data_IF_184944168007
#
_entry.id   IF_184944168007
#
_cell.length_a   1.000
_cell.length_b   1.000
_cell.length_c   1.000
_cell.angle_alpha   90.00
_cell.angle_beta   90.00
_cell.angle_gamma   90.00
#
_symmetry.space_group_name_H-M   'P 1'
#
loop_
_entity.id
_entity.type
_entity.pdbx_description
1 polymer ?
#
# COMPACT_ATOMS: atom_id res chain seq x y z
N UNK A 1 11.89 21.50 -21.02
CA UNK A 1 11.84 22.89 -20.11
C UNK A 1 11.17 22.07 -18.73
N UNK A 2 11.93 21.68 -17.87
CA UNK A 2 11.30 21.31 -16.67
C UNK A 2 10.61 22.45 -15.55
N UNK A 3 9.49 21.56 -15.35
CA UNK A 3 9.01 22.30 -14.67
C UNK A 3 9.15 21.89 -13.16
N UNK A 4 9.65 23.19 -12.13
CA UNK A 4 9.93 22.82 -11.01
C UNK A 4 8.60 22.37 -9.96
N UNK A 5 9.36 21.75 -9.34
CA UNK A 5 8.27 20.84 -8.03
C UNK A 5 7.67 21.91 -6.80
N UNK A 6 7.88 22.95 -7.03
CA UNK A 6 8.22 23.85 -6.43
C UNK A 6 6.67 24.61 -5.54
N UNK A 7 5.86 24.55 -6.07
CA UNK A 7 4.50 24.96 -6.76
C UNK A 7 2.72 24.76 -6.24
N UNK A 8 3.24 22.94 -5.72
CA UNK A 8 2.23 21.88 -5.64
C UNK A 8 2.14 22.06 -3.81
N UNK A 9 1.37 23.11 -3.42
CA UNK A 9 0.39 22.74 -2.04
C UNK A 9 -0.63 21.41 -2.05
N UNK A 10 -0.98 20.79 -1.52
CA UNK A 10 -2.05 20.31 -1.28
C UNK A 10 -3.08 20.87 -0.85
N UNK A 11 -3.69 21.20 -1.45
CA UNK A 11 -5.27 21.57 -1.18
C UNK A 11 -6.23 20.14 -1.27
N UNK A 12 -6.21 19.65 0.26
CA UNK A 12 -7.42 18.25 0.35
C UNK A 12 -8.16 19.45 1.37
N UNK A 13 -9.30 19.93 0.35
CA UNK A 13 -10.38 20.43 1.30
C UNK A 13 -11.68 19.39 1.26
N UNK A 14 -11.81 19.25 2.39
CA UNK A 14 -13.04 17.96 3.54
C UNK A 14 -13.77 18.95 3.32
N UNK A 15 -14.70 18.51 1.96
CA UNK A 15 -16.20 19.00 2.32
C UNK A 15 -16.75 18.73 3.44
N UNK A 16 -17.37 19.67 4.17
CA UNK A 16 -18.09 19.30 4.99
C UNK A 16 -19.74 19.97 4.53
N UNK A 17 -20.52 18.43 4.31
CA UNK A 17 -21.80 18.65 4.17
C UNK A 17 -22.75 18.70 5.33
N UNK A 18 -24.14 19.22 5.64
CA UNK A 18 -24.46 19.32 6.54
C UNK A 18 -25.90 18.42 6.77
N UNK A 19 -25.57 17.49 7.60
CA UNK A 19 -26.59 17.19 8.73
C UNK A 19 -27.78 16.25 8.23
N UNK A 20 -27.38 14.85 8.40
CA UNK A 20 -28.42 14.03 8.64
C UNK A 20 -27.88 13.38 9.59
N UNK A 21 -28.84 13.03 11.22
CA UNK A 21 -28.61 12.48 12.56
C UNK A 21 -28.36 10.71 11.63
N UNK A 22 -26.81 10.45 11.54
CA UNK A 22 -25.95 9.26 11.59
C UNK A 22 -25.82 8.74 12.97
N UNK A 23 -26.21 8.13 13.55
CA UNK A 23 -26.08 7.00 14.78
C UNK A 23 -24.47 7.05 14.91
N UNK A 24 -24.02 7.88 16.39
CA UNK A 24 -22.52 7.29 16.19
C UNK A 24 -21.94 5.76 15.84
N UNK A 25 -20.99 5.77 15.26
CA UNK A 25 -20.36 4.64 14.65
C UNK A 25 -20.32 3.85 15.89
N UNK A 26 -20.91 2.58 15.78
CA UNK A 26 -20.69 1.32 17.16
C UNK A 26 -19.40 1.52 17.47
N UNK A 27 -19.26 1.57 18.60
CA UNK A 27 -17.94 1.67 18.88
C UNK A 27 -17.39 0.13 19.25
N UNK A 28 -15.94 0.22 18.16
CA UNK A 28 -15.48 -0.96 17.33
C UNK A 28 -14.97 -2.12 18.97
N UNK A 29 -15.50 -2.83 18.80
CA UNK A 29 -15.20 -4.44 19.54
C UNK A 29 -14.00 -4.30 19.59
N UNK A 30 -12.82 -4.42 20.19
CA UNK A 30 -11.59 -4.69 20.24
C UNK A 30 -11.07 -5.94 20.59
N UNK A 31 -10.13 -6.62 20.09
CA UNK A 31 -9.88 -8.01 19.95
C UNK A 31 -9.11 -8.00 21.38
N UNK A 32 -9.30 -9.40 21.79
CA UNK A 32 -8.08 -9.75 22.99
C UNK A 32 -6.57 -9.64 22.76
N UNK A 33 -6.02 -8.58 22.78
CA UNK A 33 -4.69 -8.67 22.40
C UNK A 33 -3.48 -9.73 23.21
N UNK A 34 -3.35 -10.38 24.59
CA UNK A 34 -3.39 -10.95 25.53
C UNK A 34 -3.82 -12.56 24.81
N UNK A 35 -4.61 -12.82 23.82
CA UNK A 35 -5.08 -14.27 23.46
C UNK A 35 -3.95 -14.61 22.68
N UNK A 36 -3.72 -16.13 22.61
CA UNK A 36 -2.21 -17.21 21.84
C UNK A 36 -3.12 -16.82 20.15
N UNK A 37 -4.25 -16.67 20.40
CA UNK A 37 -4.72 -16.74 18.66
C UNK A 37 -4.48 -15.36 18.05
N UNK A 38 -4.73 -14.10 18.99
CA UNK A 38 -4.14 -13.09 18.28
C UNK A 38 -3.12 -12.80 18.21
N UNK A 39 -2.09 -13.11 19.15
CA UNK A 39 -0.75 -12.78 18.63
C UNK A 39 0.05 -13.79 17.97
N UNK A 40 -0.46 -15.09 17.68
CA UNK A 40 -0.23 -15.92 16.58
C UNK A 40 -0.66 -15.36 15.32
N UNK A 41 -1.42 -14.99 14.84
CA UNK A 41 -2.54 -13.83 13.64
C UNK A 41 -1.23 -12.94 13.37
N UNK A 42 -1.17 -12.12 14.71
CA UNK A 42 -0.27 -10.89 14.55
C UNK A 42 1.30 -11.10 14.21
N UNK A 43 1.82 -11.86 14.45
CA UNK A 43 2.75 -12.39 14.41
C UNK A 43 3.28 -12.67 12.78
N UNK A 44 1.97 -13.22 12.19
CA UNK A 44 2.43 -12.77 10.19
C UNK A 44 1.97 -11.46 9.40
N UNK A 45 0.69 -11.02 10.43
CA UNK A 45 0.16 -9.72 9.60
C UNK A 45 1.59 -8.74 9.92
N UNK A 46 1.94 -8.32 11.05
CA UNK A 46 3.30 -7.67 11.43
C UNK A 46 4.14 -7.73 11.01
N UNK A 47 4.82 -9.23 10.64
CA UNK A 47 5.90 -9.53 9.77
C UNK A 47 5.49 -9.45 8.07
N UNK A 48 4.37 -9.60 7.62
CA UNK A 48 3.59 -8.61 6.27
C UNK A 48 4.29 -7.34 6.18
N UNK A 49 4.22 -6.25 7.04
CA UNK A 49 3.97 -4.93 7.58
C UNK A 49 5.48 -4.86 7.32
N UNK A 50 6.21 -5.33 8.12
CA UNK A 50 8.08 -4.98 8.24
C UNK A 50 8.67 -5.32 6.93
N UNK A 51 8.37 -6.53 6.31
CA UNK A 51 8.96 -6.85 5.22
C UNK A 51 8.19 -6.16 3.70
N UNK A 52 7.14 -5.92 4.26
CA UNK A 52 6.92 -4.61 2.90
C UNK A 52 7.49 -3.50 3.10
N UNK A 53 7.77 -2.67 3.91
CA UNK A 53 8.83 -1.48 4.47
C UNK A 53 10.08 -1.97 4.29
N UNK A 54 10.81 -3.20 4.30
CA UNK A 54 11.82 -3.72 3.66
C UNK A 54 12.15 -2.99 1.94
N UNK A 55 10.47 -4.34 1.00
CA UNK A 55 10.30 -4.15 -0.08
C UNK A 55 10.54 -2.59 -0.47
N UNK A 56 10.18 -1.84 0.07
CA UNK A 56 9.42 -0.48 -0.93
C UNK A 56 10.96 0.18 -0.42
N UNK A 57 11.70 0.24 0.79
CA UNK A 57 13.01 0.59 0.69
C UNK A 57 13.61 0.01 0.00
N UNK A 58 14.14 -1.46 -0.58
CA UNK A 58 14.42 -1.41 -1.81
C UNK A 58 14.24 -1.17 -3.18
N UNK A 59 13.41 -1.13 -3.32
CA UNK A 59 12.81 -0.82 -4.44
C UNK A 59 13.22 0.91 -5.07
N UNK A 60 12.11 1.49 -3.87
CA UNK A 60 13.25 2.42 -4.26
C UNK A 60 14.11 3.16 -4.43
N UNK A 61 15.01 2.48 -4.03
CA UNK A 61 16.86 2.75 -4.20
C UNK A 61 16.99 1.73 -5.49
N UNK A 62 16.41 0.94 -5.88
CA UNK A 62 16.09 0.18 -7.26
C UNK A 62 15.90 1.19 -8.23
N UNK A 63 14.51 2.13 -7.93
CA UNK A 63 14.04 3.20 -9.30
C UNK A 63 15.37 3.93 -9.22
N UNK A 64 15.57 4.71 -8.63
CA UNK A 64 16.88 5.55 -8.74
C UNK A 64 17.92 5.02 -9.69
N UNK A 65 17.94 4.01 -9.82
CA UNK A 65 19.26 3.45 -11.27
C UNK A 65 18.27 3.64 -12.29
N UNK A 66 17.10 3.52 -12.72
CA UNK A 66 16.57 4.14 -13.55
C UNK A 66 15.54 5.69 -13.34
N UNK A 67 15.89 6.01 -12.91
CA UNK A 67 15.69 7.55 -12.43
C UNK A 67 16.59 8.58 -11.79
N UNK A 68 18.12 8.50 -12.25
CA UNK A 68 18.84 9.14 -11.94
C UNK A 68 19.14 10.64 -11.15
N UNK A 69 18.48 11.18 -12.37
CA UNK A 69 17.40 12.62 -11.83
C UNK A 69 16.33 13.03 -10.54
N UNK A 70 16.23 11.92 -10.57
CA UNK A 70 15.41 11.69 -8.69
C UNK A 70 15.97 11.22 -7.94
N UNK A 71 17.19 11.00 -8.08
CA UNK A 71 17.61 9.93 -7.13
C UNK A 71 17.79 10.41 -5.92
N UNK A 72 17.52 11.59 -5.27
CA UNK A 72 17.92 11.91 -4.10
C UNK A 72 16.45 12.06 -3.58
N UNK A 73 15.60 12.08 -3.78
CA UNK A 73 14.00 12.23 -3.72
C UNK A 73 13.32 10.84 -3.13
N UNK A 74 13.91 9.70 -4.55
CA UNK A 74 13.88 8.12 -4.02
C UNK A 74 14.73 7.92 -2.98
N UNK A 75 16.15 8.21 -2.69
CA UNK A 75 16.63 7.73 -1.26
C UNK A 75 15.93 8.62 -0.26
N UNK A 76 15.32 9.75 0.07
CA UNK A 76 14.25 10.38 0.89
C UNK A 76 13.44 9.21 1.56
N UNK A 77 12.28 8.72 0.45
CA UNK A 77 11.21 7.71 0.47
C UNK A 77 12.20 6.55 0.53
N UNK A 78 12.98 6.02 0.51
CA UNK A 78 13.20 5.03 1.31
C UNK A 78 13.82 4.98 2.82
N UNK A 79 14.24 6.14 2.79
CA UNK A 79 14.59 6.28 4.21
C UNK A 79 13.05 6.48 4.97
N UNK A 80 12.29 7.14 4.55
CA UNK A 80 10.80 7.05 5.14
C UNK A 80 10.65 5.48 5.50
N UNK A 81 10.71 4.56 4.74
CA UNK A 81 10.20 3.51 4.72
C UNK A 81 11.31 2.24 6.06
N UNK A 82 12.23 2.83 5.95
CA UNK A 82 13.00 2.45 7.37
C UNK A 82 12.85 2.69 8.99
N UNK A 83 12.00 3.85 8.37
CA UNK A 83 11.72 4.63 9.97
C UNK A 83 10.42 3.69 10.44
N UNK A 84 9.38 3.59 9.31
CA UNK A 84 8.55 2.96 9.26
C UNK A 84 8.16 1.36 9.84
N UNK A 85 9.73 0.64 8.70
CA UNK A 85 10.11 -0.33 9.09
C UNK A 85 10.52 -0.88 11.17
N UNK A 86 10.94 0.64 11.89
CA UNK A 86 11.59 0.05 12.84
C UNK A 86 9.94 0.75 13.52
N UNK A 87 9.33 1.82 13.15
CA UNK A 87 8.47 1.69 13.91
C UNK A 87 7.22 0.62 13.98
N UNK A 88 6.68 -0.54 13.20
CA UNK A 88 6.43 -1.75 13.21
C UNK A 88 7.21 -2.90 13.90
N UNK A 89 8.44 -2.66 14.09
CA UNK A 89 9.27 -4.08 14.69
C UNK A 89 8.89 -3.70 16.18
N UNK A 90 8.96 -2.16 16.47
CA UNK A 90 8.70 -1.97 18.39
C UNK A 90 7.24 -2.39 18.45
N UNK A 91 5.91 -2.39 17.91
CA UNK A 91 4.34 -2.93 17.78
C UNK A 91 4.56 -4.51 18.33
N UNK A 92 5.57 -5.00 17.44
CA UNK A 92 5.71 -6.51 18.02
C UNK A 92 6.04 -6.83 19.10
N UNK A 93 7.39 -5.99 19.08
CA UNK A 93 8.19 -5.58 20.94
C UNK A 93 6.82 -5.36 22.16
N UNK A 94 6.30 -4.47 21.62
CA UNK A 94 5.23 -4.08 22.59
C UNK A 94 4.00 -5.16 23.00
N UNK A 95 4.14 -6.15 21.67
CA UNK A 95 3.17 -7.07 22.16
C UNK A 95 3.53 -8.46 22.70
N UNK A 96 4.81 -8.25 22.63
CA UNK A 96 6.10 -9.49 22.89
C UNK A 96 5.29 -10.27 22.18
N UNK A 97 5.47 -9.98 20.92
CA UNK A 97 5.50 -10.99 19.98
C UNK A 97 6.56 -11.17 18.79
N UNK A 98 7.42 -12.28 18.32
CA UNK A 98 8.44 -12.23 17.28
C UNK A 98 7.75 -12.31 15.92
N UNK A 99 8.18 -11.45 14.89
CA UNK A 99 7.07 -11.43 13.71
C UNK A 99 7.64 -12.73 12.86
N UNK A 100 6.97 -13.54 12.09
CA UNK A 100 7.10 -14.28 11.31
C UNK A 100 7.67 -14.29 9.93
N UNK A 101 9.16 -13.40 9.97
CA UNK A 101 9.77 -13.24 8.83
C UNK A 101 10.06 -13.90 7.90
N UNK A 102 10.04 -15.36 7.84
CA UNK A 102 10.08 -16.53 6.57
C UNK A 102 8.34 -16.55 6.25
N UNK A 103 7.37 -16.34 6.71
CA UNK A 103 6.06 -16.61 6.10
C UNK A 103 6.03 -14.92 5.42
N UNK A 104 6.07 -14.25 5.50
CA UNK A 104 6.19 -12.67 5.15
C UNK A 104 6.94 -12.77 4.01
N UNK A 105 8.20 -12.69 3.88
CA UNK A 105 9.60 -13.26 3.03
C UNK A 105 8.53 -13.96 1.59
N UNK A 106 8.12 -15.49 1.88
CA UNK A 106 7.32 -16.14 0.62
C UNK A 106 5.85 -15.32 0.02
N UNK A 107 5.31 -14.20 1.32
CA UNK A 107 4.21 -13.60 0.80
C UNK A 107 4.14 -12.54 -0.75
N UNK A 108 5.52 -11.49 -0.37
CA UNK A 108 5.94 -11.01 -1.40
C UNK A 108 6.50 -11.74 -2.71
N UNK A 109 6.88 -12.85 -2.70
CA UNK A 109 7.64 -13.50 -3.95
C UNK A 109 6.88 -12.79 -5.06
N UNK A 110 5.77 -13.14 -5.62
CA UNK A 110 5.25 -12.71 -6.60
C UNK A 110 5.36 -11.03 -7.43
N UNK A 111 5.11 -10.86 -5.88
CA UNK A 111 5.28 -9.35 -6.63
C UNK A 111 7.12 -8.70 -6.49
N UNK A 112 7.64 -8.99 -6.05
CA UNK A 112 9.23 -8.77 -5.85
C UNK A 112 10.05 -9.09 -7.17
N UNK A 113 9.47 -10.80 -7.51
CA UNK A 113 9.94 -11.26 -9.01
C UNK A 113 9.73 -10.65 -9.78
N UNK A 114 8.50 -9.95 -10.01
CA UNK A 114 7.93 -8.87 -11.43
C UNK A 114 8.69 -7.63 -11.13
N UNK A 115 8.62 -7.16 -10.04
CA UNK A 115 9.50 -6.14 -10.09
C UNK A 115 11.30 -6.12 -10.37
N UNK A 116 11.60 -6.99 -9.94
CA UNK A 116 13.06 -7.56 -9.94
C UNK A 116 13.20 -7.74 -11.70
N UNK A 117 12.59 -8.20 -12.19
CA UNK A 117 12.70 -8.90 -14.00
C UNK A 117 11.93 -7.52 -14.71
N UNK A 118 11.13 -6.70 -14.02
CA UNK A 118 10.73 -5.39 -14.62
C UNK A 118 12.16 -4.43 -14.70
N UNK A 119 12.88 -4.10 -13.73
CA UNK A 119 13.83 -3.66 -13.42
C UNK A 119 15.17 -3.72 -14.34
N UNK A 120 15.21 -5.35 -14.33
CA UNK A 120 16.06 -5.57 -15.75
C UNK A 120 16.26 -5.36 -16.90
N UNK A 121 14.82 -5.54 -17.22
CA UNK A 121 14.26 -4.96 -18.37
C UNK A 121 14.07 -3.62 -18.32
N UNK A 122 15.03 -2.47 -17.61
CA UNK A 122 14.19 -1.13 -17.70
C UNK A 122 13.07 -0.72 -17.76
N UNK A 123 12.14 -1.45 -17.59
CA UNK A 123 10.48 -0.88 -17.31
C UNK A 123 10.18 -0.44 -16.46
N UNK A 124 10.43 0.81 -16.23
CA UNK A 124 9.75 1.90 -14.90
C UNK A 124 8.77 1.80 -14.86
N UNK A 125 7.81 1.78 -16.12
CA UNK A 125 6.18 1.71 -15.66
C UNK A 125 5.58 0.90 -14.98
N UNK A 126 6.36 -0.48 -15.01
CA UNK A 126 5.89 -1.62 -14.22
C UNK A 126 6.34 -1.69 -12.55
N UNK A 127 7.59 -1.15 -12.96
CA UNK A 127 8.09 -0.83 -11.24
C UNK A 127 7.06 -0.04 -10.16
N UNK A 128 7.08 1.23 -11.01
CA UNK A 128 5.93 2.33 -10.44
C UNK A 128 4.50 1.73 -10.32
N UNK A 129 4.34 1.04 -11.12
CA UNK A 129 2.66 0.26 -10.61
C UNK A 129 2.76 -0.52 -9.46
N UNK A 130 4.03 -1.61 -9.46
CA UNK A 130 4.38 -2.43 -8.68
C UNK A 130 4.21 -1.58 -7.16
N UNK A 131 5.07 -0.56 -6.92
CA UNK A 131 6.12 -0.03 -5.64
C UNK A 131 4.71 0.94 -5.37
N UNK A 132 4.74 2.11 -7.05
CA UNK A 132 3.97 3.49 -6.12
C UNK A 132 2.28 3.29 -5.94
N UNK A 133 1.81 2.28 -6.79
CA UNK A 133 0.29 2.05 -6.87
C UNK A 133 -0.06 0.55 -5.91
N UNK A 134 0.29 -0.38 -6.26
CA UNK A 134 -0.14 -1.79 -6.03
C UNK A 134 0.09 -2.04 -4.50
N UNK A 135 1.36 -1.72 -3.68
CA UNK A 135 2.09 -1.98 -2.23
C UNK A 135 1.08 -0.76 -2.12
N UNK A 136 1.29 0.31 -2.33
CA UNK A 136 1.02 1.69 -0.97
C UNK A 136 -0.24 1.86 -1.16
N UNK A 137 -1.31 1.15 -2.08
CA UNK A 137 -2.89 1.68 -1.79
C UNK A 137 -3.71 0.23 -1.33
N UNK A 138 -2.74 -0.70 -1.32
CA UNK A 138 -2.46 -2.14 -0.49
C UNK A 138 -2.42 -1.26 1.27
N UNK A 139 -1.32 -0.83 1.42
CA UNK A 139 -0.54 -0.91 2.83
C UNK A 139 -1.73 0.62 3.27
N UNK A 140 -1.97 1.73 2.55
CA UNK A 140 -3.52 2.69 3.03
C UNK A 140 -4.45 1.95 3.63
N UNK A 141 -4.91 0.89 2.60
CA UNK A 141 -6.27 0.27 3.00
C UNK A 141 -6.03 -0.72 4.42
N UNK A 142 -5.07 -1.35 4.31
CA UNK A 142 -4.69 -2.00 5.51
C UNK A 142 -4.79 -1.46 6.94
N UNK A 143 -3.60 -0.51 6.53
CA UNK A 143 -3.75 0.75 7.88
C UNK A 143 -5.10 1.53 8.08
N UNK A 144 -6.04 1.84 7.35
CA UNK A 144 -7.38 1.88 7.59
C UNK A 144 -8.42 0.94 8.35
N UNK A 145 -8.26 0.07 8.22
CA UNK A 145 -8.93 -1.11 8.86
C UNK A 145 -8.33 -1.28 10.03
N UNK A 146 -7.17 -1.32 10.06
CA UNK A 146 -6.60 -1.66 11.35
C UNK A 146 -6.20 -0.36 12.15
N UNK A 147 -5.93 0.20 12.51
CA UNK A 147 -6.19 1.89 12.88
C UNK A 147 -7.61 1.65 13.95
N UNK A 148 -8.81 1.28 13.85
CA UNK A 148 -9.78 1.32 14.76
C UNK A 148 -10.09 0.36 15.80
N UNK A 149 -8.45 -0.81 15.46
CA UNK A 149 -8.95 -2.30 16.35
C UNK A 149 -7.77 -2.44 16.74
N UNK A 150 -6.28 -1.92 16.48
CA UNK A 150 -5.46 -1.81 16.90
C UNK A 150 -5.27 -1.71 18.14
N UNK A 151 -4.46 -1.96 19.31
CA UNK A 151 -3.61 -1.68 20.60
C UNK A 151 -3.85 -0.47 20.48
N UNK A 152 -3.06 0.14 21.84
CA UNK A 152 -2.82 1.86 21.49
C UNK A 152 -1.81 2.65 21.12
N UNK A 153 -0.65 1.22 21.33
CA UNK A 153 1.01 1.36 21.04
C UNK A 153 0.61 1.40 19.40
N UNK A 154 0.67 0.32 18.72
CA UNK A 154 0.56 -0.13 17.54
C UNK A 154 -0.83 1.82 16.64
N UNK A 155 -1.80 1.56 17.19
CA UNK A 155 -2.90 2.63 16.55
C UNK A 155 -1.79 4.02 16.66
N UNK A 156 -1.05 4.27 17.05
CA UNK A 156 -0.06 5.76 17.27
C UNK A 156 0.75 5.89 15.88
N UNK A 157 1.50 4.61 15.98
CA UNK A 157 2.36 4.20 14.97
C UNK A 157 2.11 4.07 13.82
N UNK A 158 0.42 3.19 13.06
CA UNK A 158 0.16 3.08 12.19
C UNK A 158 -0.09 4.73 11.78
N UNK A 159 -0.93 5.44 12.37
CA UNK A 159 -1.96 6.82 12.38
C UNK A 159 -0.60 7.55 11.94
N UNK A 160 0.40 7.78 12.25
CA UNK A 160 2.11 8.48 11.48
C UNK A 160 2.46 8.20 10.51
N UNK A 161 2.21 6.70 10.28
CA UNK A 161 2.96 5.68 9.20
C UNK A 161 1.73 6.20 7.56
N UNK A 162 0.69 6.46 7.90
CA UNK A 162 -0.56 6.57 6.91
C UNK A 162 -0.46 7.56 6.02
N UNK A 163 0.34 8.73 7.16
CA UNK A 163 0.41 9.94 6.51
C UNK A 163 1.64 10.02 5.29
N UNK A 164 2.68 9.39 5.91
CA UNK A 164 3.63 9.24 5.21
C UNK A 164 3.52 8.31 3.64
N UNK A 165 2.70 7.35 3.50
CA UNK A 165 2.33 6.56 2.58
C UNK A 165 1.33 7.58 1.53
N UNK A 166 0.42 8.28 1.68
CA UNK A 166 0.36 9.12 0.79
C UNK A 166 1.12 9.55 0.03
N UNK A 167 1.98 10.23 0.32
CA UNK A 167 3.64 11.28 -0.41
C UNK A 167 4.12 9.98 -1.31
N UNK A 168 4.26 8.66 -0.74
CA UNK A 168 5.00 7.63 -1.64
C UNK A 168 3.57 7.10 -2.66
N UNK A 169 2.47 6.87 -2.33
CA UNK A 169 1.12 7.35 -3.50
C UNK A 169 1.31 8.20 -4.58
N UNK A 170 1.49 9.50 -4.53
CA UNK A 170 1.24 10.72 -5.29
C UNK A 170 3.00 10.54 -6.36
N UNK A 171 4.20 9.77 -5.19
CA UNK A 171 5.29 10.03 -6.30
C UNK A 171 4.78 9.10 -7.49
N UNK A 172 4.35 8.12 -7.72
CA UNK A 172 4.50 7.17 -8.53
C UNK A 172 3.13 7.73 -9.42
N UNK A 173 2.05 8.10 -8.92
CA UNK A 173 1.28 8.46 -9.36
C UNK A 173 1.20 10.09 -10.15
N UNK A 174 1.82 11.04 -9.52
CA UNK A 174 2.63 11.88 -10.44
C UNK A 174 3.55 12.10 -11.85
N UNK A 175 4.12 11.29 -11.48
CA UNK A 175 4.61 10.58 -12.87
C UNK A 175 4.43 10.00 -13.70
N UNK A 176 3.33 8.76 -13.53
CA UNK A 176 2.40 7.95 -14.57
C UNK A 176 1.75 8.75 -15.18
N UNK A 177 1.20 9.99 -14.41
CA UNK A 177 0.26 11.26 -14.80
C UNK A 177 0.74 12.15 -16.24
N UNK A 178 2.42 12.15 -15.78
CA UNK A 178 2.90 12.84 -16.81
C UNK A 178 3.27 12.27 -17.78
N UNK A 179 3.26 11.09 -17.66
CA UNK A 179 3.74 10.28 -18.89
C UNK A 179 2.66 9.19 -19.96
N UNK A 180 1.70 9.44 -19.17
CA UNK A 180 -0.04 8.43 -19.48
C UNK A 180 0.30 8.45 -21.01
N UNK A 181 0.27 9.39 -22.13
CA UNK A 181 -0.07 9.01 -23.51
C UNK A 181 1.56 8.15 -23.84
N UNK A 182 2.50 7.93 -23.07
CA UNK A 182 3.43 6.65 -23.80
C UNK A 182 3.27 5.65 -23.01
N UNK A 183 3.01 5.77 -21.43
CA UNK A 183 3.13 4.67 -20.38
C UNK A 183 1.88 3.87 -20.06
N UNK A 184 0.83 4.12 -21.08
CA UNK A 184 -1.04 4.18 -21.07
C UNK A 184 -0.97 2.41 -21.23
N UNK A 185 -0.65 1.81 -22.29
CA UNK A 185 -0.28 0.58 -23.23
C UNK A 185 0.28 -0.44 -22.25
N UNK A 186 1.89 -0.07 -21.61
CA UNK A 186 2.66 -1.02 -20.83
C UNK A 186 1.71 -0.70 -18.85
N UNK A 187 1.44 0.09 -19.15
CA UNK A 187 0.53 0.29 -17.16
C UNK A 187 -0.59 -0.44 -17.51
N UNK A 188 -1.64 -1.10 -18.82
CA UNK A 188 -2.74 -1.97 -18.55
C UNK A 188 -2.29 -3.35 -18.53
N UNK A 189 -0.78 -3.37 -19.47
CA UNK A 189 -0.23 -4.78 -19.11
C UNK A 189 0.21 -4.73 -17.64
N UNK A 190 1.01 -4.15 -17.27
CA UNK A 190 1.56 -4.08 -16.13
C UNK A 190 0.52 -4.86 -15.17
N UNK A 191 -0.43 -3.74 -15.02
CA UNK A 191 -2.04 -4.40 -14.33
C UNK A 191 -2.60 -5.65 -14.24
N UNK A 192 -2.69 -6.04 -15.23
CA UNK A 192 -3.45 -7.39 -15.69
C UNK A 192 -2.34 -8.44 -14.90
N UNK A 193 -1.14 -8.15 -15.05
CA UNK A 193 -0.22 -9.07 -15.20
C UNK A 193 -0.01 -9.38 -13.16
N UNK A 194 0.02 -8.21 -12.68
CA UNK A 194 0.66 -7.50 -10.78
C UNK A 194 -0.83 -7.92 -9.80
N UNK A 195 -2.45 -7.10 -10.64
CA UNK A 195 -3.23 -7.01 -9.44
C UNK A 195 -4.00 -8.29 -9.62
N UNK A 196 -3.42 -9.42 -10.12
CA UNK A 196 -3.96 -10.57 -9.60
C UNK A 196 -3.20 -11.16 -8.22
N UNK A 197 -2.01 -10.82 -8.35
CA UNK A 197 -1.33 -11.45 -7.06
C UNK A 197 -1.64 -10.53 -5.75
N UNK A 198 -2.02 -9.11 -6.14
CA UNK A 198 -2.79 -8.68 -4.36
C UNK A 198 -4.06 -9.32 -4.33
N UNK A 199 -4.75 -9.55 -5.18
CA UNK A 199 -6.12 -10.32 -4.37
C UNK A 199 -5.48 -11.69 -3.79
N UNK A 200 -4.57 -12.54 -4.46
CA UNK A 200 -4.18 -13.47 -3.78
C UNK A 200 -3.50 -13.77 -2.59
N UNK A 201 -2.96 -12.65 -2.43
CA UNK A 201 -2.17 -12.21 -0.94
C UNK A 201 -2.89 -11.62 0.19
N UNK A 202 -4.52 -10.98 -0.21
CA UNK A 202 -5.81 -10.51 0.64
C UNK A 202 -6.16 -12.34 0.82
N UNK A 203 -6.29 -12.86 -0.09
CA UNK A 203 -6.87 -14.60 0.09
C UNK A 203 -6.57 -14.93 0.94
N UNK A 204 -4.79 -15.13 1.58
CA UNK A 204 -4.01 -15.69 1.74
C UNK A 204 -3.60 -15.34 3.39
N UNK A 205 -4.10 -14.18 3.68
CA UNK A 205 -4.08 -13.69 5.31
C UNK A 205 -5.29 -13.32 5.37
N UNK A 206 -6.67 -13.53 4.73
CA UNK A 206 -7.92 -13.01 5.51
C UNK A 206 -8.37 -13.96 6.81
N UNK A 207 -7.84 -14.81 7.14
CA UNK A 207 -7.94 -15.88 8.60
C UNK A 207 -7.25 -15.11 9.77
N UNK A 208 -6.33 -14.87 9.42
CA UNK A 208 -5.40 -13.73 10.07
C UNK A 208 -5.77 -12.31 10.67
N UNK A 209 -6.35 -11.94 8.99
CA UNK A 209 -6.37 -10.68 9.61
C UNK A 209 -8.44 -10.44 10.18
N UNK A 210 -9.14 -11.61 9.90
CA UNK A 210 -10.15 -11.94 10.88
C UNK A 210 -10.00 -11.88 12.58
N UNK A 211 -9.20 -12.82 12.24
CA UNK A 211 -8.20 -12.40 14.25
C UNK A 211 -8.27 -11.45 14.81
N UNK A 212 -7.60 -10.64 14.06
CA UNK A 212 -7.46 -8.87 14.11
C UNK A 212 -8.88 -8.59 14.17
N UNK A 213 -9.72 -8.71 13.82
CA UNK A 213 -11.04 -7.79 13.94
C UNK A 213 -11.28 -7.17 12.68
N UNK A 214 -10.29 -7.38 11.42
CA UNK A 214 -9.70 -6.83 9.84
C UNK A 214 -10.89 -7.37 8.82
N UNK A 215 -11.91 -6.53 8.52
CA UNK A 215 -13.08 -7.78 8.10
C UNK A 215 -12.19 -7.56 6.26
N UNK A 216 -12.56 -8.57 6.00
CA UNK A 216 -11.91 -8.80 4.38
C UNK A 216 -12.57 -8.43 3.44
N UNK A 217 -13.86 -7.87 3.45
CA UNK A 217 -14.35 -7.01 2.48
C UNK A 217 -14.33 -5.81 2.10
N UNK A 218 -14.44 -4.82 3.81
CA UNK A 218 -14.10 -3.79 3.79
C UNK A 218 -12.76 -3.78 3.57
N UNK A 219 -11.85 -3.85 3.76
CA UNK A 219 -10.67 -4.38 3.41
C UNK A 219 -10.36 -4.05 1.63
N UNK A 220 -10.93 -4.93 0.63
CA UNK A 220 -11.08 -5.49 -0.69
C UNK A 220 -11.72 -3.56 -0.86
N UNK A 221 -13.01 -3.35 -0.71
CA UNK A 221 -13.30 -2.60 -0.50
C UNK A 221 -12.32 -1.31 -0.71
N UNK A 222 -11.94 -0.86 0.33
CA UNK A 222 -11.08 0.33 0.57
C UNK A 222 -9.54 0.29 -0.23
N UNK A 223 -9.17 -0.99 -0.45
CA UNK A 223 -8.06 -0.98 -1.55
C UNK A 223 -8.45 -0.63 -3.23
N UNK A 224 -9.59 -1.35 -3.16
CA UNK A 224 -10.53 -0.59 -4.35
C UNK A 224 -10.82 0.55 -4.75
N UNK A 225 -10.93 0.77 -3.95
CA UNK A 225 -11.47 2.53 -4.08
C UNK A 225 -10.25 3.59 -4.03
N UNK A 226 -9.55 3.17 -3.22
CA UNK A 226 -7.51 3.44 -3.51
C UNK A 226 -7.00 3.59 -5.00
N UNK A 227 -7.14 2.33 -5.03
CA UNK A 227 -6.51 2.13 -6.37
C UNK A 227 -7.48 2.66 -7.56
N UNK A 228 -8.77 2.64 -7.55
CA UNK A 228 -9.65 3.63 -8.69
C UNK A 228 -9.17 5.23 -8.70
N UNK A 229 -9.38 5.38 -7.47
CA UNK A 229 -9.22 6.75 -7.09
C UNK A 229 -7.50 7.37 -8.01
N UNK A 230 -6.77 6.92 -7.81
CA UNK A 230 -5.30 6.65 -8.49
C UNK A 230 -5.31 6.49 -9.97
N UNK A 231 -5.92 5.60 -10.57
CA UNK A 231 -6.02 5.39 -11.89
C UNK A 231 -6.52 6.88 -12.32
N UNK A 232 -8.00 7.28 -11.81
CA UNK A 232 -8.91 8.43 -12.15
C UNK A 232 -7.72 9.91 -12.19
N UNK A 233 -6.51 9.70 -11.38
CA UNK A 233 -6.46 10.78 -11.18
C UNK A 233 -4.91 10.63 -12.43
N UNK A 234 -4.53 9.46 -12.77
CA UNK A 234 -3.33 9.31 -13.64
C UNK A 234 -3.99 9.73 -15.07
N UNK A 235 -5.54 9.68 -15.09
CA UNK A 235 -6.22 9.93 -16.04
C UNK A 235 -7.06 8.91 -16.74
N UNK A 236 -7.06 8.00 -16.19
CA UNK A 236 -8.00 6.88 -16.72
C UNK A 236 -9.27 7.06 -16.73
N UNK A 237 -10.18 6.96 -17.66
CA UNK A 237 -12.01 6.78 -17.19
C UNK A 237 -12.03 5.82 -17.17
N UNK A 238 -13.32 5.87 -15.59
CA UNK A 238 -14.18 4.67 -14.91
C UNK A 238 -14.52 3.81 -15.71
N UNK A 239 -14.74 3.48 -16.99
CA UNK A 239 -14.84 2.51 -18.09
C UNK A 239 -13.71 1.97 -18.18
N UNK A 240 -12.45 2.54 -18.16
CA UNK A 240 -10.90 1.52 -18.57
C UNK A 240 -10.51 0.87 -17.27
N UNK A 241 -10.88 1.73 -15.89
CA UNK A 241 -10.61 1.31 -14.68
C UNK A 241 -11.16 -0.14 -14.49
N UNK A 242 -12.70 -0.05 -14.86
CA UNK A 242 -13.80 -1.12 -14.39
C UNK A 242 -13.04 -2.62 -15.51
N UNK A 243 -12.82 -2.09 -16.49
CA UNK A 243 -11.95 -2.84 -17.46
C UNK A 243 -11.06 -3.47 -17.13
N UNK A 244 -9.64 -2.95 -16.69
CA UNK A 244 -8.48 -3.35 -15.94
C UNK A 244 -8.68 -4.28 -14.80
N UNK A 245 -9.70 -3.62 -13.60
CA UNK A 245 -9.67 -4.35 -12.72
C UNK A 245 -10.51 -5.91 -13.02
N UNK A 246 -11.20 -5.74 -14.24
CA UNK A 246 -12.32 -6.97 -14.50
C UNK A 246 -11.76 -8.14 -14.83
N UNK A 247 -10.32 -7.98 -16.20
CA UNK A 247 -9.66 -8.48 -16.65
C UNK A 247 -8.27 -8.99 -15.58
N UNK A 248 -7.74 -9.03 -14.90
CA UNK A 248 -7.22 -8.81 -13.56
C UNK A 248 -8.06 -9.71 -12.59
N UNK A 249 -9.40 -9.63 -12.51
CA UNK A 249 -10.01 -10.48 -11.39
C UNK A 249 -10.16 -11.74 -11.74
N UNK A 250 -10.49 -11.97 -13.06
CA UNK A 250 -11.10 -12.98 -13.59
C UNK A 250 -10.10 -14.23 -14.33
N UNK A 251 -8.82 -13.56 -14.79
CA UNK A 251 -7.82 -14.24 -15.19
C UNK A 251 -6.96 -14.98 -14.38
#
# INVERSE_FOLDING_TARGET
MAVSLSDLSPNYSASSGPGSGVDAPAEAVLPDFTSESYKDAYSRINAIVIEGEQEAHDNYLSLATLLPDQADELARLARMEMKHKKGFTACAVNLGVDADMPFARVFFTPLRDNFQQALAEGNLVTCLLIQSILIEAFAIAAYHIYIPVADPFARKITEGVVQDEYTHLNYGQQWLKANLEVARQELEAANRANLPHVRRMLEQVAEDAGVLHMDKEDLMADFMTSYQEVLTEIGFSSREIARMATAALLG
#
